data_IF_223382582880
#
_entry.id   IF_223382582880
#
_cell.length_a   1.000
_cell.length_b   1.000
_cell.length_c   1.000
_cell.angle_alpha   90.00
_cell.angle_beta   90.00
_cell.angle_gamma   90.00
#
_symmetry.space_group_name_H-M   'P 1'
#
loop_
_entity.id
_entity.type
_entity.pdbx_description
1 polymer ?
#
# COMPACT_ATOMS: atom_id res chain seq x y z
N UNK A 1 1.27 34.13 -12.64
CA UNK A 1 1.65 33.08 -12.18
C UNK A 1 1.07 32.38 -11.79
N UNK A 2 0.43 31.63 -12.17
CA UNK A 2 -0.91 30.30 -11.47
C UNK A 2 0.00 29.53 -10.26
N UNK A 3 -1.33 30.42 -8.94
CA UNK A 3 -1.34 29.77 -8.36
C UNK A 3 -1.74 28.36 -7.86
N UNK A 4 -1.11 27.27 -8.08
CA UNK A 4 -1.42 25.68 -8.22
C UNK A 4 -2.14 25.55 -7.09
N UNK A 5 -3.73 25.97 -6.65
CA UNK A 5 -4.47 25.13 -5.42
C UNK A 5 -4.84 24.18 -6.32
N UNK A 6 -4.61 22.89 -5.46
CA UNK A 6 -6.04 21.97 -5.62
C UNK A 6 -4.95 20.64 -4.80
N UNK A 7 -5.35 20.80 -3.55
CA UNK A 7 -5.48 19.20 -2.46
C UNK A 7 -4.86 18.01 -3.34
N UNK A 8 -3.90 17.18 -3.02
CA UNK A 8 -3.80 16.05 -2.78
C UNK A 8 -3.33 15.84 -1.36
N UNK A 9 -5.03 15.95 -0.67
CA UNK A 9 -4.69 15.64 0.76
C UNK A 9 -4.68 13.93 0.64
N UNK A 10 -3.20 13.84 1.43
CA UNK A 10 -2.73 12.28 2.13
C UNK A 10 -1.78 13.04 3.15
N UNK A 11 -1.96 13.70 3.67
CA UNK A 11 -1.76 14.13 5.43
C UNK A 11 -2.37 13.29 6.49
N UNK A 12 -2.93 12.20 5.89
CA UNK A 12 -3.28 11.28 7.24
C UNK A 12 -2.27 9.64 7.42
N UNK A 13 -0.93 10.04 7.35
CA UNK A 13 -0.37 8.88 7.68
C UNK A 13 1.60 9.19 8.37
N UNK A 14 0.45 10.01 9.73
CA UNK A 14 1.75 10.32 10.58
C UNK A 14 2.30 8.97 11.69
N UNK A 15 2.57 8.13 10.66
CA UNK A 15 2.49 6.65 11.40
C UNK A 15 2.52 6.07 10.18
N UNK A 16 3.30 6.32 8.86
CA UNK A 16 3.84 5.42 7.80
C UNK A 16 4.24 4.00 7.99
N UNK A 17 4.24 3.53 6.94
CA UNK A 17 4.64 1.79 7.59
C UNK A 17 6.38 2.12 7.28
N UNK A 18 7.24 1.65 7.90
CA UNK A 18 8.50 1.79 8.17
C UNK A 18 9.29 0.37 8.16
N UNK A 19 9.97 0.16 7.24
CA UNK A 19 10.84 -1.47 7.40
C UNK A 19 11.71 -1.51 8.70
N UNK A 20 12.10 -0.78 8.80
CA UNK A 20 12.93 -0.33 10.34
C UNK A 20 12.27 -1.05 11.87
N UNK A 21 10.69 -0.52 11.36
CA UNK A 21 10.33 -1.06 12.57
C UNK A 21 9.24 -2.74 12.34
N UNK A 22 9.77 -3.54 11.54
CA UNK A 22 9.53 -4.64 11.71
C UNK A 22 10.60 -5.73 12.31
N UNK A 23 9.91 -6.69 13.05
CA UNK A 23 10.62 -7.92 13.19
C UNK A 23 11.46 -8.60 12.07
N UNK A 24 12.60 -9.17 12.28
CA UNK A 24 13.77 -9.73 11.06
C UNK A 24 12.59 -11.10 10.93
N UNK A 25 11.26 -11.27 11.31
CA UNK A 25 10.63 -12.43 10.65
C UNK A 25 9.48 -11.99 10.32
N UNK A 26 9.44 -10.36 10.60
CA UNK A 26 8.39 -9.51 9.39
C UNK A 26 8.66 -9.20 8.40
N UNK A 27 10.14 -8.87 8.24
CA UNK A 27 10.96 -8.51 7.04
C UNK A 27 11.27 -9.53 5.99
N UNK A 28 11.15 -10.82 6.51
CA UNK A 28 11.06 -11.61 5.92
C UNK A 28 10.10 -11.86 4.71
N UNK A 29 8.87 -12.15 5.98
CA UNK A 29 7.60 -12.39 5.45
C UNK A 29 6.79 -11.12 4.75
N UNK A 30 7.48 -10.53 4.13
CA UNK A 30 7.23 -9.34 3.73
C UNK A 30 7.39 -9.18 2.49
N UNK A 31 9.24 -9.65 2.25
CA UNK A 31 9.58 -10.21 0.99
C UNK A 31 9.91 -10.98 0.14
N UNK A 32 8.78 -12.02 1.34
CA UNK A 32 8.59 -13.24 0.79
C UNK A 32 7.12 -12.94 -0.26
N UNK A 33 6.09 -12.33 0.43
CA UNK A 33 4.77 -12.27 -0.62
C UNK A 33 4.38 -11.11 -1.07
N UNK A 34 5.55 -9.64 -1.03
CA UNK A 34 5.66 -8.76 -1.81
C UNK A 34 5.15 -9.01 -3.23
N UNK A 35 6.17 -10.29 -3.72
CA UNK A 35 6.29 -9.96 -5.08
C UNK A 35 4.89 -10.44 -5.59
N UNK A 36 4.15 -11.45 -4.87
CA UNK A 36 3.08 -12.09 -5.32
C UNK A 36 1.88 -11.02 -5.25
N UNK A 37 1.98 -10.19 -3.81
CA UNK A 37 1.06 -9.41 -3.90
C UNK A 37 1.53 -8.31 -4.93
N UNK A 38 2.22 -7.68 -5.45
CA UNK A 38 2.55 -6.89 -6.75
C UNK A 38 1.99 -7.19 -7.99
N UNK A 39 2.40 -8.52 -8.38
CA UNK A 39 1.85 -9.13 -9.41
C UNK A 39 0.11 -9.18 -9.32
N UNK A 40 -0.52 -9.25 -8.29
CA UNK A 40 -2.07 -9.41 -8.21
C UNK A 40 -2.47 -7.94 -8.49
N UNK A 41 -2.16 -7.01 -7.99
CA UNK A 41 -2.45 -5.76 -8.05
C UNK A 41 -1.97 -4.94 -9.49
N UNK A 42 -1.06 -5.59 -10.04
CA UNK A 42 -0.85 -5.30 -11.84
C UNK A 42 -1.54 -5.85 -12.34
N UNK A 43 -2.18 -7.10 -12.12
CA UNK A 43 -2.61 -8.02 -12.91
C UNK A 43 -4.58 -7.23 -13.31
N UNK A 44 -4.77 -6.82 -12.14
CA UNK A 44 -5.74 -6.00 -11.51
C UNK A 44 -5.64 -4.42 -12.26
N UNK A 45 -5.12 -4.08 -12.67
CA UNK A 45 -4.22 -2.61 -13.26
C UNK A 45 -4.64 -1.95 -12.05
N UNK A 46 -3.81 -2.16 -10.97
CA UNK A 46 -4.08 -1.08 -9.81
C UNK A 46 -2.54 -0.65 -10.24
N UNK A 47 -2.62 1.06 -10.11
CA UNK A 47 -1.42 1.63 -10.34
C UNK A 47 -1.02 2.11 -8.78
N UNK A 48 -0.13 1.34 -8.31
CA UNK A 48 0.64 1.85 -7.12
C UNK A 48 1.29 1.43 -6.53
N UNK A 49 2.68 2.99 -5.73
CA UNK A 49 3.51 2.57 -5.48
C UNK A 49 4.08 1.23 -4.42
N UNK A 50 5.49 0.86 -4.64
CA UNK A 50 6.23 -0.29 -3.66
C UNK A 50 5.90 0.03 -2.18
N UNK A 51 5.59 1.22 -1.85
CA UNK A 51 5.61 1.58 -0.74
C UNK A 51 4.37 1.43 -0.34
N UNK A 52 3.21 1.67 -0.61
CA UNK A 52 1.97 1.77 -0.38
C UNK A 52 1.68 0.13 -0.08
N UNK A 53 2.15 -0.96 -1.24
CA UNK A 53 2.01 -2.22 -1.12
C UNK A 53 2.62 -2.98 -0.15
N UNK A 54 3.80 -2.40 0.49
CA UNK A 54 4.11 -2.85 1.86
C UNK A 54 3.37 -2.50 2.74
N UNK A 55 3.02 -0.95 2.88
CA UNK A 55 2.02 -1.15 3.83
C UNK A 55 0.55 -1.47 3.98
N UNK A 56 0.37 -2.07 2.79
CA UNK A 56 -1.48 -2.67 2.53
C UNK A 56 -0.94 -4.10 3.42
N UNK A 57 0.24 -4.23 3.14
CA UNK A 57 0.37 -5.99 3.59
C UNK A 57 0.85 -5.96 4.97
N UNK A 58 1.33 -4.82 5.11
CA UNK A 58 1.78 -4.95 6.82
C UNK A 58 0.25 -4.66 7.73
N UNK A 59 -0.51 -4.00 7.32
CA UNK A 59 -1.69 -3.90 7.45
C UNK A 59 -2.72 -4.85 7.51
N UNK A 60 -2.72 -5.61 6.45
CA UNK A 60 -3.11 -7.02 6.15
C UNK A 60 -2.27 -8.38 7.37
N UNK A 61 -1.33 -7.96 7.89
CA UNK A 61 -0.68 -9.15 8.50
C UNK A 61 -0.45 -9.90 7.76
N UNK A 62 0.27 -9.38 6.42
CA UNK A 62 0.96 -10.12 5.41
C UNK A 62 -0.03 -11.21 5.00
N UNK A 63 -1.32 -11.23 5.07
CA UNK A 63 -2.57 -11.64 4.48
C UNK A 63 -2.40 -11.14 2.74
N UNK A 64 -2.53 -11.74 1.63
CA UNK A 64 -2.46 -11.93 0.32
C UNK A 64 -4.19 -11.03 0.14
N UNK A 65 -4.65 -11.33 0.58
CA UNK A 65 -6.51 -11.57 0.67
C UNK A 65 -7.13 -10.09 1.11
N UNK A 66 -6.29 -10.26 2.63
CA UNK A 66 -6.91 -8.99 3.20
C UNK A 66 -6.05 -7.65 2.82
N UNK A 67 -4.80 -7.81 2.16
CA UNK A 67 -4.27 -6.60 1.43
C UNK A 67 -4.75 -6.60 0.02
N UNK A 68 -5.16 -7.07 -0.48
CA UNK A 68 -5.78 -6.59 -1.30
C UNK A 68 -7.40 -6.15 -1.46
N UNK A 69 -7.83 -6.56 -0.91
CA UNK A 69 -9.42 -5.70 -0.19
C UNK A 69 -9.16 -4.33 0.03
N UNK A 70 -7.94 -4.06 1.33
CA UNK A 70 -7.93 -3.06 1.89
C UNK A 70 -7.34 -2.14 0.25
N UNK A 71 -6.62 -2.60 -0.36
CA UNK A 71 -6.03 -2.06 -1.84
C UNK A 71 -7.52 -1.48 -2.84
N UNK A 72 -8.36 -2.37 -2.73
CA UNK A 72 -9.46 -2.11 -3.86
C UNK A 72 -10.63 -1.49 -3.01
N UNK A 73 -10.46 -1.66 -1.84
CA UNK A 73 -11.54 -0.03 -1.17
C UNK A 73 -10.73 1.36 -1.32
N UNK A 74 -9.36 1.35 -0.97
CA UNK A 74 -8.45 2.82 -1.03
C UNK A 74 -8.58 3.27 -2.55
N UNK A 75 -8.33 2.33 -3.59
CA UNK A 75 -9.05 2.55 -5.10
C UNK A 75 -10.45 3.14 -5.32
N UNK A 76 -11.13 2.67 -4.78
CA UNK A 76 -12.44 2.93 -4.93
C UNK A 76 -12.55 4.55 -4.43
N UNK A 77 -12.15 4.83 -2.81
CA UNK A 77 -12.36 6.00 -2.88
C UNK A 77 -11.60 7.27 -3.84
N UNK A 78 -10.78 6.91 -4.38
CA UNK A 78 -10.13 7.55 -5.50
C UNK A 78 -10.75 8.21 -6.56
N UNK A 79 -11.19 7.12 -7.54
CA UNK A 79 -12.56 7.48 -8.12
C UNK A 79 -13.82 8.00 -8.28
N UNK A 80 -13.70 8.35 -6.72
CA UNK A 80 -15.64 8.85 -6.78
C UNK A 80 -16.02 10.28 -6.46
#
# INVERSE_FOLDING_TARGET
MDEYDSYSDNDVHNGGFHEDDLSDDEYDLLYDVLPTFKKLALDKQYSVSDDLLKEYLWEAHYDIDEALLILSENHKRTYK
#
